data_IF_876377780948
#
_entry.id   IF_876377780948
#
_cell.length_a   1.000
_cell.length_b   1.000
_cell.length_c   1.000
_cell.angle_alpha   90.00
_cell.angle_beta   90.00
_cell.angle_gamma   90.00
#
_symmetry.space_group_name_H-M   'P 1'
#
loop_
_entity.id
_entity.type
_entity.pdbx_description
1 polymer ?
#
# COMPACT_ATOMS: atom_id res chain seq x y z
N UNK A 1 -14.84 -3.56 36.62
CA UNK A 1 -15.27 -2.73 35.88
C UNK A 1 -16.32 -4.21 34.69
N UNK A 2 -17.31 -4.12 34.36
CA UNK A 2 -17.70 -4.45 32.90
C UNK A 2 -16.86 -4.50 31.73
N UNK A 3 -15.67 -5.68 31.70
CA UNK A 3 -14.53 -5.79 30.66
C UNK A 3 -15.06 -5.35 28.93
N UNK A 4 -16.70 -5.72 29.03
CA UNK A 4 -17.20 -5.27 27.51
C UNK A 4 -17.48 -3.83 26.72
N UNK A 5 -17.39 -2.73 27.82
CA UNK A 5 -17.75 -1.38 27.49
C UNK A 5 -16.26 -0.79 27.45
N UNK A 6 -15.17 -2.09 28.14
CA UNK A 6 -13.58 -1.60 27.98
C UNK A 6 -13.33 -1.86 26.47
N UNK A 7 -13.38 -3.23 26.18
CA UNK A 7 -12.83 -3.67 25.07
C UNK A 7 -13.74 -2.61 23.67
N UNK A 8 -14.87 -2.75 23.82
CA UNK A 8 -15.75 -1.89 22.81
C UNK A 8 -15.05 -0.87 22.66
N UNK A 9 -14.62 0.52 24.15
CA UNK A 9 -14.08 1.53 23.69
C UNK A 9 -12.25 1.33 23.50
N UNK A 10 -11.96 0.19 23.52
CA UNK A 10 -10.37 0.20 23.01
C UNK A 10 -10.46 -0.10 21.33
N UNK A 11 -11.51 -0.90 20.79
CA UNK A 11 -11.64 -1.22 19.60
C UNK A 11 -11.93 0.06 18.80
N UNK A 12 -13.04 1.20 19.89
CA UNK A 12 -13.38 2.64 19.38
C UNK A 12 -11.90 3.25 18.89
N UNK A 13 -10.91 3.36 19.73
CA UNK A 13 -9.71 4.02 19.53
C UNK A 13 -9.02 3.51 18.52
N UNK A 14 -8.68 2.15 18.64
CA UNK A 14 -7.87 1.78 17.61
C UNK A 14 -7.69 1.89 16.29
N UNK A 15 -9.54 1.34 15.83
CA UNK A 15 -10.08 1.93 14.58
C UNK A 15 -9.67 3.34 14.52
N UNK A 16 -10.11 4.58 15.31
CA UNK A 16 -10.03 5.81 15.06
C UNK A 16 -8.59 6.13 14.70
N UNK A 17 -7.73 5.54 15.60
CA UNK A 17 -6.10 5.77 15.02
C UNK A 17 -5.58 5.69 13.97
N UNK A 18 -6.20 4.32 13.59
CA UNK A 18 -5.70 3.84 12.48
C UNK A 18 -5.99 4.62 11.16
N UNK A 19 -7.17 5.49 11.54
CA UNK A 19 -7.81 6.50 10.17
C UNK A 19 -7.19 7.31 10.32
N UNK A 20 -7.01 8.01 11.64
CA UNK A 20 -6.12 9.41 11.67
C UNK A 20 -4.43 8.94 11.26
N UNK A 21 -3.83 7.93 11.48
CA UNK A 21 -2.67 7.68 11.12
C UNK A 21 -2.45 7.39 9.20
N UNK A 22 -3.69 6.71 8.74
CA UNK A 22 -4.03 6.71 7.28
C UNK A 22 -3.91 7.95 6.32
N UNK A 23 -4.69 8.61 7.22
CA UNK A 23 -5.10 10.50 6.58
C UNK A 23 -3.67 10.95 6.75
N UNK A 24 -2.90 11.03 7.51
CA UNK A 24 -1.78 11.42 7.65
C UNK A 24 -0.38 11.11 6.80
N UNK A 25 -0.65 9.47 6.30
CA UNK A 25 0.10 8.94 5.36
C UNK A 25 -0.44 9.38 4.23
N UNK A 26 -1.37 9.38 4.04
CA UNK A 26 -2.65 10.22 2.97
C UNK A 26 -1.58 11.70 2.37
N UNK A 27 -1.66 12.06 3.36
CA UNK A 27 -0.91 13.56 2.85
C UNK A 27 0.32 13.45 2.32
N UNK A 28 1.13 12.00 2.17
CA UNK A 28 2.37 12.05 1.57
C UNK A 28 2.45 12.00 0.20
N UNK A 29 1.01 11.71 -0.60
CA UNK A 29 0.72 11.89 -1.46
C UNK A 29 1.02 13.71 -2.36
N UNK A 30 0.55 14.30 -1.73
CA UNK A 30 0.85 15.80 -1.76
C UNK A 30 2.24 16.01 -1.55
N UNK A 31 3.00 15.64 -0.92
CA UNK A 31 4.46 15.48 -0.77
C UNK A 31 5.08 14.86 -2.11
N UNK A 32 4.84 14.01 -2.42
CA UNK A 32 5.47 13.57 -4.10
C UNK A 32 5.03 13.87 -4.86
N UNK A 33 3.70 14.55 -5.21
CA UNK A 33 3.41 15.85 -6.14
C UNK A 33 4.34 16.94 -6.24
N UNK A 34 4.44 17.84 -5.15
CA UNK A 34 5.02 19.03 -4.96
C UNK A 34 7.03 18.36 -5.04
N UNK A 35 7.27 17.11 -4.48
CA UNK A 35 8.53 16.90 -5.09
C UNK A 35 8.74 16.78 -6.13
N UNK A 36 7.96 15.92 -7.05
CA UNK A 36 7.87 15.54 -8.25
C UNK A 36 7.61 16.54 -9.30
N UNK A 37 6.90 17.71 -8.83
CA UNK A 37 6.90 19.16 -10.05
C UNK A 37 7.75 19.64 -9.72
N UNK A 38 8.36 19.29 -8.67
CA UNK A 38 9.88 20.23 -8.45
C UNK A 38 10.96 19.72 -9.51
N UNK A 39 11.16 18.93 -9.07
CA UNK A 39 12.25 17.76 -10.01
C UNK A 39 11.73 18.08 -11.40
N UNK A 40 11.14 17.86 -11.74
CA UNK A 40 10.80 18.03 -13.69
C UNK A 40 11.35 19.55 -14.11
N UNK A 41 11.10 19.15 -15.62
CA UNK A 41 11.02 20.85 -16.29
C UNK A 41 9.58 20.94 -16.16
N UNK A 42 9.51 22.60 -16.51
CA UNK A 42 7.94 23.35 -16.38
C UNK A 42 7.32 22.78 -17.43
N UNK A 43 7.73 22.33 -18.33
CA UNK A 43 6.97 21.48 -19.59
C UNK A 43 6.36 20.31 -19.16
N UNK A 44 6.87 19.55 -18.16
CA UNK A 44 6.81 18.34 -18.04
C UNK A 44 5.69 18.33 -16.40
N UNK A 45 5.38 19.23 -16.06
CA UNK A 45 4.73 19.69 -14.80
C UNK A 45 3.49 18.99 -14.69
N UNK A 46 2.64 19.21 -15.86
CA UNK A 46 0.97 18.67 -16.13
C UNK A 46 1.06 17.69 -15.94
N UNK A 47 1.91 16.89 -16.91
CA UNK A 47 1.72 15.31 -16.77
C UNK A 47 2.39 14.50 -15.32
N UNK A 48 3.00 15.15 -14.29
CA UNK A 48 3.48 14.48 -13.31
C UNK A 48 2.26 14.69 -12.29
N UNK A 49 2.32 15.64 -12.37
CA UNK A 49 0.96 16.31 -11.51
C UNK A 49 -0.47 14.89 -11.84
N UNK A 50 -0.60 14.69 -12.91
CA UNK A 50 -1.53 13.66 -13.26
C UNK A 50 -1.51 12.62 -13.67
N UNK A 51 -0.02 12.04 -12.99
CA UNK A 51 0.40 10.67 -12.69
C UNK A 51 0.42 10.56 -11.19
N UNK A 52 0.29 11.51 -10.25
CA UNK A 52 0.39 11.52 -9.18
C UNK A 52 -0.87 11.55 -8.67
N UNK A 53 -2.46 11.91 -9.12
CA UNK A 53 -3.43 12.18 -9.15
C UNK A 53 -3.83 10.34 -9.66
N UNK A 54 -3.69 10.33 -10.72
CA UNK A 54 -3.99 9.17 -11.25
C UNK A 54 -3.65 7.61 -10.52
N UNK A 55 -2.38 7.50 -10.10
CA UNK A 55 -1.91 6.50 -9.69
C UNK A 55 -2.29 6.07 -7.97
N UNK A 56 -2.98 7.55 -7.64
CA UNK A 56 -3.33 6.91 -6.36
C UNK A 56 -5.04 6.87 -6.73
N UNK A 57 -5.71 7.08 -7.57
CA UNK A 57 -7.32 6.22 -7.68
C UNK A 57 -6.85 5.31 -8.34
N UNK A 58 -6.08 4.57 -9.48
CA UNK A 58 -5.63 3.30 -9.45
C UNK A 58 -5.14 2.47 -8.30
N UNK A 59 -4.17 2.38 -7.33
CA UNK A 59 -3.78 1.93 -5.88
C UNK A 59 -5.52 1.42 -5.40
N UNK A 60 -5.69 2.99 -5.16
CA UNK A 60 -7.23 2.51 -4.42
C UNK A 60 -7.86 1.32 -4.49
N UNK A 61 -8.23 1.79 -6.11
CA UNK A 61 -9.11 0.25 -6.98
C UNK A 61 -8.67 -0.51 -6.88
N UNK A 62 -7.61 -0.77 -7.39
CA UNK A 62 -6.83 -2.35 -7.55
C UNK A 62 -6.38 -2.67 -6.44
N UNK A 63 -5.63 -2.00 -5.11
CA UNK A 63 -6.08 -2.62 -4.06
C UNK A 63 -7.31 -3.17 -3.10
N UNK A 64 -8.45 -2.59 -3.64
CA UNK A 64 -9.54 -2.97 -3.08
C UNK A 64 -9.50 -4.34 -3.92
N UNK A 65 -10.18 -4.20 -5.14
CA UNK A 65 -10.39 -5.24 -5.97
C UNK A 65 -9.39 -6.25 -5.99
N UNK A 66 -8.04 -6.74 -6.04
CA UNK A 66 -7.32 -8.05 -5.73
C UNK A 66 -5.92 -7.59 -4.55
N UNK A 67 -5.40 -6.39 -4.23
CA UNK A 67 -4.83 -6.48 -3.67
C UNK A 67 -4.49 -6.77 -2.14
N UNK A 68 -5.90 -6.29 -1.58
CA UNK A 68 -5.80 -6.35 -0.12
C UNK A 68 -5.89 -7.83 0.33
N UNK A 69 -6.69 -8.70 -0.60
CA UNK A 69 -6.93 -10.01 -0.48
C UNK A 69 -5.89 -11.00 -0.58
N UNK A 70 -4.59 -10.66 -1.59
CA UNK A 70 -3.59 -11.26 -2.07
C UNK A 70 -2.38 -11.07 -1.25
N UNK A 71 -2.21 -9.88 -0.48
CA UNK A 71 -1.30 -9.59 0.99
C UNK A 71 -2.13 -10.03 2.18
N UNK A 72 -3.19 -10.21 2.71
CA UNK A 72 -3.65 -10.80 3.85
C UNK A 72 -4.78 -11.79 3.84
N UNK A 73 -4.85 -12.29 2.92
CA UNK A 73 -6.12 -13.31 2.95
C UNK A 73 -5.29 -15.19 2.89
N UNK A 74 -4.17 -15.25 3.28
CA UNK A 74 -3.27 -16.28 2.76
C UNK A 74 -3.32 -17.04 4.03
N UNK A 75 -2.41 -18.48 4.17
CA UNK A 75 -2.10 -18.86 5.46
C UNK A 75 -0.35 -18.36 5.44
N UNK A 76 -0.14 -18.68 6.53
CA UNK A 76 0.98 -18.12 7.28
C UNK A 76 2.22 -19.39 6.54
N UNK A 77 3.24 -18.54 6.86
CA UNK A 77 4.37 -19.73 5.79
C UNK A 77 4.56 -19.45 4.73
N UNK A 78 3.19 -19.44 3.45
CA UNK A 78 3.88 -19.41 2.01
C UNK A 78 4.64 -18.61 1.73
N UNK A 79 5.04 -19.16 0.46
CA UNK A 79 5.65 -18.12 -0.70
C UNK A 79 4.61 -17.71 -1.66
N UNK A 80 3.54 -18.33 -1.76
CA UNK A 80 2.69 -17.94 -3.28
C UNK A 80 1.42 -17.21 -2.25
N UNK A 81 0.94 -16.50 -2.57
CA UNK A 81 -0.34 -15.76 -1.81
C UNK A 81 -1.43 -16.44 -2.54
N UNK A 82 -2.21 -16.53 -1.70
CA UNK A 82 -4.05 -17.06 -2.19
C UNK A 82 -4.54 -15.82 -3.16
N UNK A 83 -5.42 -16.08 -3.87
CA UNK A 83 -6.09 -15.36 -5.17
C UNK A 83 -7.65 -15.44 -4.64
N UNK A 84 -8.23 -13.87 -4.49
CA UNK A 84 -9.29 -13.88 -4.34
C UNK A 84 -10.10 -12.33 -4.71
N UNK A 85 -10.66 -11.36 -4.61
CA UNK A 85 -11.66 -10.43 -4.19
C UNK A 85 -11.43 -9.82 -3.19
N UNK A 86 -11.52 -8.77 -3.28
CA UNK A 86 -12.11 -7.54 -2.38
C UNK A 86 -11.41 -7.88 -0.60
N UNK A 87 -12.00 -7.37 0.30
CA UNK A 87 -11.42 -6.93 2.08
C UNK A 87 -11.78 -8.36 2.93
N UNK A 88 -12.61 -8.85 2.56
CA UNK A 88 -13.35 -9.91 3.53
C UNK A 88 -14.33 -9.57 4.19
N UNK A 89 -14.42 -9.82 5.33
CA UNK A 89 -15.59 -10.13 6.55
C UNK A 89 -15.29 -8.41 7.57
N UNK A 90 -15.97 -8.19 8.08
CA UNK A 90 -15.52 -6.97 8.87
C UNK A 90 -15.47 -7.80 10.14
N UNK A 91 -14.88 -6.84 10.97
CA UNK A 91 -13.77 -7.09 12.25
C UNK A 91 -15.17 -6.85 13.43
N UNK A 92 -15.94 -7.02 13.32
CA UNK A 92 -17.81 -6.07 14.49
C UNK A 92 -17.03 -6.00 15.77
N UNK A 93 -17.39 -5.35 16.13
CA UNK A 93 -17.23 -5.35 17.56
C UNK A 93 -17.63 -6.36 18.88
N UNK A 94 -18.75 -6.99 17.83
CA UNK A 94 -19.28 -8.31 18.40
C UNK A 94 -18.63 -9.46 18.55
N UNK A 95 -18.23 -9.51 17.19
CA UNK A 95 -17.04 -10.78 16.98
C UNK A 95 -15.73 -10.39 17.87
N UNK A 96 -14.99 -9.28 18.28
CA UNK A 96 -14.02 -8.73 18.76
C UNK A 96 -14.56 -9.67 20.57
N UNK A 97 -15.80 -9.02 20.86
CA UNK A 97 -16.30 -9.30 22.27
C UNK A 97 -16.06 -11.24 21.96
N UNK A 98 -16.81 -11.74 21.11
CA UNK A 98 -16.83 -13.40 21.36
C UNK A 98 -15.21 -13.93 20.57
N UNK A 99 -14.76 -13.21 20.46
CA UNK A 99 -13.17 -13.97 19.76
C UNK A 99 -11.93 -14.25 20.94
N UNK A 100 -12.02 -14.29 22.13
CA UNK A 100 -11.26 -13.93 23.16
C UNK A 100 -9.50 -13.20 23.09
N UNK A 101 -8.64 -13.93 23.37
CA UNK A 101 -7.69 -13.12 22.62
C UNK A 101 -6.89 -13.55 21.54
N UNK A 102 -7.41 -14.01 20.61
CA UNK A 102 -6.83 -14.05 19.43
C UNK A 102 -7.79 -12.93 17.93
N UNK A 103 -8.75 -11.77 19.21
CA UNK A 103 -9.58 -11.69 18.41
C UNK A 103 -9.23 -10.26 17.97
N UNK A 104 -9.09 -10.20 16.58
CA UNK A 104 -8.95 -8.66 16.27
C UNK A 104 -9.51 -7.16 16.69
N UNK A 105 -8.52 -6.56 17.15
CA UNK A 105 -9.14 -5.36 17.71
C UNK A 105 -9.05 -4.48 16.89
N UNK A 106 -9.75 -3.84 15.68
CA UNK A 106 -9.87 -2.76 15.23
C UNK A 106 -10.21 -3.46 13.64
N UNK A 107 -11.51 -2.14 13.23
CA UNK A 107 -11.91 -2.63 11.87
C UNK A 107 -11.16 -2.92 10.80
N UNK A 108 -11.62 -4.11 10.04
CA UNK A 108 -10.95 -4.67 8.77
C UNK A 108 -11.10 -3.39 7.71
N UNK A 109 -11.91 -2.42 7.60
CA UNK A 109 -12.15 -1.19 7.26
C UNK A 109 -10.96 -0.28 7.32
N UNK A 110 -10.58 -0.06 8.48
CA UNK A 110 -9.57 1.06 9.09
C UNK A 110 -8.53 0.47 8.49
N UNK A 111 -7.92 -0.81 8.63
CA UNK A 111 -6.71 -1.37 8.31
C UNK A 111 -6.61 -1.22 6.92
N UNK A 112 -7.48 -1.84 5.76
CA UNK A 112 -7.81 -1.72 4.36
C UNK A 112 -7.34 -0.29 4.31
N UNK A 113 -7.93 0.86 4.68
CA UNK A 113 -8.02 2.15 4.50
C UNK A 113 -6.05 2.40 4.73
N UNK A 114 -5.82 2.32 5.79
CA UNK A 114 -4.07 2.58 5.91
C UNK A 114 -3.46 1.85 5.18
N UNK A 115 -3.59 0.75 5.29
CA UNK A 115 -2.94 0.17 3.74
C UNK A 115 -2.71 0.57 2.30
N UNK A 116 -3.65 0.63 1.89
CA UNK A 116 -4.10 1.18 0.53
C UNK A 116 -3.19 2.44 0.56
N UNK A 117 -3.09 3.33 1.25
CA UNK A 117 -1.72 4.04 1.19
C UNK A 117 -0.40 4.03 1.32
N UNK A 118 -0.04 2.95 1.86
CA UNK A 118 1.17 2.58 1.51
C UNK A 118 1.57 2.03 0.20
N UNK A 119 0.27 1.19 -0.40
CA UNK A 119 0.38 0.43 -1.73
C UNK A 119 0.51 2.03 -2.68
N UNK A 120 0.05 3.05 -2.69
CA UNK A 120 0.46 4.19 -2.97
C UNK A 120 1.54 4.87 -3.04
N UNK A 121 2.17 4.88 -2.03
CA UNK A 121 2.76 5.35 -1.39
C UNK A 121 4.53 4.48 -2.42
N UNK A 122 4.26 3.31 -2.16
CA UNK A 122 5.31 2.35 -3.13
C UNK A 122 5.34 2.84 -4.95
N UNK A 123 3.99 2.51 -5.31
CA UNK A 123 4.14 3.13 -6.76
C UNK A 123 4.57 4.61 -6.87
N UNK A 124 4.41 5.67 -5.74
CA UNK A 124 4.99 6.54 -6.17
C UNK A 124 6.33 6.83 -6.34
N UNK A 125 6.80 5.89 -5.64
CA UNK A 125 8.55 6.36 -5.82
C UNK A 125 9.22 5.79 -6.97
N UNK A 126 7.86 5.22 -7.56
CA UNK A 126 8.14 4.50 -9.21
C UNK A 126 8.09 5.64 -10.04
N UNK A 127 6.93 6.67 -10.11
CA UNK A 127 6.80 7.79 -10.68
C UNK A 127 7.88 8.60 -10.69
N UNK A 128 8.67 8.94 -9.84
CA UNK A 128 9.41 10.21 -9.51
C UNK A 128 10.60 9.50 -10.28
N UNK A 129 11.10 8.39 -10.20
CA UNK A 129 11.95 7.88 -11.26
C UNK A 129 12.26 7.55 -12.36
N UNK A 130 10.83 7.47 -13.30
CA UNK A 130 10.56 6.99 -14.83
C UNK A 130 10.18 8.92 -15.37
N UNK A 131 10.00 9.84 -14.36
CA UNK A 131 9.48 10.75 -14.73
C UNK A 131 10.12 11.23 -16.23
N UNK A 132 9.44 12.26 -16.77
CA UNK A 132 9.70 12.09 -17.88
C UNK A 132 9.78 11.88 -19.20
N UNK A 133 10.05 10.41 -19.09
CA UNK A 133 10.33 9.58 -20.37
C UNK A 133 9.56 8.30 -20.44
N UNK A 134 8.40 7.62 -19.22
CA UNK A 134 8.01 6.93 -19.48
C UNK A 134 6.74 7.15 -19.94
N UNK A 135 5.86 7.07 -21.11
CA UNK A 135 4.71 7.11 -21.29
C UNK A 135 3.65 7.08 -20.51
N UNK A 136 2.45 8.42 -20.39
CA UNK A 136 1.57 8.22 -18.94
C UNK A 136 1.10 6.58 -19.46
N UNK A 137 0.42 6.29 -20.39
CA UNK A 137 -0.38 5.17 -20.87
C UNK A 137 0.30 3.91 -20.12
N UNK A 138 1.82 4.00 -20.62
CA UNK A 138 2.45 2.70 -19.86
C UNK A 138 3.07 2.80 -18.51
N UNK A 139 2.86 4.56 -17.77
CA UNK A 139 2.88 4.41 -16.21
C UNK A 139 1.47 3.87 -15.56
N UNK A 140 0.00 4.13 -16.13
CA UNK A 140 -0.95 3.93 -15.72
C UNK A 140 -1.52 2.23 -15.59
N UNK A 141 -0.80 1.96 -16.79
CA UNK A 141 -0.91 0.19 -16.40
C UNK A 141 0.30 -0.50 -16.10
N UNK A 142 1.32 -0.03 -15.50
CA UNK A 142 2.17 -0.13 -14.56
C UNK A 142 1.62 -0.09 -12.98
N UNK A 143 0.98 1.09 -13.06
CA UNK A 143 0.35 1.11 -11.75
C UNK A 143 -0.78 0.12 -11.24
N UNK A 144 -1.54 -0.22 -12.47
CA UNK A 144 -2.27 -1.28 -12.10
C UNK A 144 -1.84 -2.82 -11.64
N UNK A 145 -0.43 -2.79 -12.39
CA UNK A 145 0.03 -4.28 -12.12
C UNK A 145 1.02 -4.36 -10.64
N UNK A 146 1.24 -3.09 -10.33
CA UNK A 146 2.51 -2.99 -9.25
C UNK A 146 1.41 -2.74 -7.91
N UNK A 147 0.42 -2.12 -8.36
CA UNK A 147 -0.36 -1.83 -6.57
C UNK A 147 -1.46 -3.09 -6.60
N UNK A 148 -2.07 -4.16 -7.74
CA UNK A 148 -2.92 -4.73 -7.86
C UNK A 148 -2.28 -6.44 -7.65
N UNK A 149 -0.70 -6.87 -7.99
CA UNK A 149 0.14 -7.99 -7.91
C UNK A 149 0.98 -7.85 -7.73
N UNK A 150 2.12 -6.66 -7.75
CA UNK A 150 3.85 -6.99 -7.26
C UNK A 150 4.00 -6.73 -5.75
N UNK A 151 3.06 -5.73 -5.68
CA UNK A 151 3.27 -5.12 -4.34
C UNK A 151 2.70 -5.94 -3.15
N UNK A 152 1.26 -6.29 -3.67
CA UNK A 152 0.43 -7.23 -2.87
C UNK A 152 1.23 -9.15 -1.92
N UNK A 153 1.75 -9.08 -3.72
CA UNK A 153 2.40 -10.73 -3.49
C UNK A 153 3.42 -10.56 -2.48
N UNK A 154 4.82 -9.35 -2.38
CA UNK A 154 5.47 -9.15 -2.07
C UNK A 154 5.64 -9.06 -0.25
N UNK A 155 4.45 -8.04 -0.61
CA UNK A 155 4.07 -7.25 0.82
C UNK A 155 3.69 -8.71 1.90
N UNK A 156 2.86 -9.92 0.87
CA UNK A 156 2.65 -10.91 2.01
C UNK A 156 3.58 -11.77 2.46
N UNK A 157 4.84 -11.72 2.36
CA UNK A 157 5.77 -12.68 2.55
C UNK A 157 6.22 -12.11 3.76
N UNK A 158 5.78 -10.79 4.33
CA UNK A 158 6.21 -9.97 5.81
C UNK A 158 4.78 -9.57 6.13
N UNK A 159 4.25 -8.79 5.86
CA UNK A 159 3.27 -7.96 6.68
C UNK A 159 1.56 -8.81 6.32
N UNK A 160 1.91 -10.16 5.38
CA UNK A 160 0.72 -11.04 5.36
C UNK A 160 0.98 -12.59 5.99
N UNK A 161 1.62 -12.32 7.04
CA UNK A 161 1.96 -13.32 7.68
C UNK A 161 2.73 -14.93 6.69
N UNK A 162 3.72 -14.73 5.72
CA UNK A 162 3.95 -15.22 4.38
C UNK A 162 5.63 -15.86 5.08
N UNK A 163 6.41 -16.20 4.10
CA UNK A 163 7.64 -17.01 5.11
C UNK A 163 8.74 -15.71 5.22
N UNK A 164 8.86 -14.97 4.88
CA UNK A 164 9.84 -13.53 5.79
C UNK A 164 9.21 -13.23 6.87
N UNK A 165 7.87 -13.51 7.24
CA UNK A 165 7.88 -13.28 8.59
C UNK A 165 7.73 -14.30 9.72
N UNK A 166 7.55 -15.85 9.36
CA UNK A 166 8.37 -16.90 9.67
C UNK A 166 9.89 -17.03 10.08
N UNK A 167 10.77 -16.26 9.06
CA UNK A 167 12.13 -16.19 9.39
C UNK A 167 12.47 -15.07 10.61
N UNK A 168 11.91 -14.58 10.85
CA UNK A 168 11.75 -13.35 11.85
C UNK A 168 12.19 -12.51 11.06
N UNK A 169 11.66 -11.84 9.65
CA UNK A 169 12.43 -10.55 9.02
C UNK A 169 11.76 -9.32 9.73
N UNK A 170 12.41 -8.55 10.14
CA UNK A 170 12.01 -6.94 10.77
C UNK A 170 11.84 -5.95 9.66
N UNK A 171 10.79 -5.81 9.34
CA UNK A 171 10.14 -4.67 9.07
C UNK A 171 8.94 -3.78 9.66
N UNK A 172 8.74 -3.18 10.20
CA UNK A 172 7.68 -2.29 11.35
C UNK A 172 7.17 -1.26 10.13
N UNK A 173 7.53 -0.57 9.04
CA UNK A 173 6.52 0.54 8.41
C UNK A 173 6.80 1.16 6.99
N UNK A 174 8.08 -0.25 6.57
CA UNK A 174 7.68 -0.87 4.97
C UNK A 174 8.69 -0.21 4.19
N UNK A 175 10.08 -0.20 5.25
CA UNK A 175 11.39 0.15 4.49
C UNK A 175 11.72 -0.97 3.18
N UNK A 176 11.98 -2.16 3.92
CA UNK A 176 11.41 -2.89 2.90
C UNK A 176 9.88 -3.35 1.90
N UNK A 177 8.88 -3.07 2.69
CA UNK A 177 7.60 -4.05 1.67
C UNK A 177 7.85 -2.54 1.27
N UNK A 178 7.10 -1.45 1.28
CA UNK A 178 7.18 0.07 0.63
C UNK A 178 8.63 0.46 0.04
N UNK A 179 9.49 1.22 0.61
CA UNK A 179 10.75 1.48 -0.19
C UNK A 179 11.73 0.68 -0.59
N UNK A 180 12.08 -0.23 -0.40
CA UNK A 180 12.75 -1.02 -1.08
C UNK A 180 11.93 -1.58 -2.39
N UNK A 181 10.69 -2.46 -2.15
CA UNK A 181 10.23 -2.87 -3.51
C UNK A 181 9.51 -1.85 -4.20
N UNK A 182 9.54 -0.06 -3.83
CA UNK A 182 9.00 0.62 -5.07
C UNK A 182 10.29 0.96 -5.26
N UNK A 183 11.37 1.26 -4.90
CA UNK A 183 12.67 1.45 -5.40
C UNK A 183 13.71 0.06 -6.46
N UNK A 184 13.11 -0.82 -6.04
CA UNK A 184 13.52 -2.41 -6.96
C UNK A 184 13.12 -2.05 -8.48
N UNK A 185 11.39 -1.77 -8.28
CA UNK A 185 10.35 -1.77 -9.35
C UNK A 185 11.04 -0.25 -9.95
N UNK A 186 11.39 0.69 -9.96
CA UNK A 186 12.20 2.18 -9.74
C UNK A 186 12.46 1.85 -10.86
N UNK A 187 13.99 0.74 -9.96
CA UNK A 187 15.61 0.75 -11.09
C UNK A 187 15.41 -0.23 -11.84
N UNK A 188 14.16 -1.68 -11.88
CA UNK A 188 14.40 -1.98 -13.02
C UNK A 188 13.42 -1.06 -14.48
N UNK A 189 12.50 -0.78 -13.99
CA UNK A 189 11.90 0.79 -14.97
C UNK A 189 13.08 1.46 -15.33
N UNK A 190 13.66 2.32 -14.74
CA UNK A 190 14.89 2.91 -15.58
C UNK A 190 15.76 1.99 -16.35
N UNK A 191 16.08 0.67 -15.63
CA UNK A 191 17.10 0.15 -16.67
C UNK A 191 16.40 0.07 -18.20
N UNK A 192 15.30 -0.28 -18.26
CA UNK A 192 14.74 -0.37 -19.35
C UNK A 192 14.67 0.85 -20.19
N UNK A 193 14.35 1.97 -19.15
CA UNK A 193 14.06 3.47 -20.46
C UNK A 193 15.33 3.85 -20.48
N UNK A 194 16.43 3.15 -20.00
CA UNK A 194 17.62 4.12 -20.04
C UNK A 194 17.84 5.65 -19.51
N UNK A 195 19.20 5.90 -20.02
CA UNK A 195 19.47 7.77 -19.85
C UNK A 195 18.78 8.43 -20.19
N UNK A 196 18.40 9.91 -19.33
CA UNK A 196 17.82 10.89 -19.88
C UNK A 196 18.51 11.47 -20.85
N UNK A 197 17.77 11.85 -21.66
CA UNK A 197 18.76 12.59 -22.97
C UNK A 197 18.10 14.52 -22.66
N UNK A 198 19.55 14.77 -22.66
CA UNK A 198 19.80 16.44 -22.45
C UNK A 198 19.87 16.72 -20.45
N UNK A 199 20.27 15.76 -19.93
CA UNK A 199 20.47 16.37 -18.36
C UNK A 199 22.30 15.59 -18.18
#
# INVERSE_FOLDING_TARGET
>A
MDNTALTALQYGFDTFYFLICGALVMWMAAGFAMLESGLVRAKNTTEILTKNIALYAIASVMYLVIGYHIMYSSPEGGILPSLGFLIGDENSVDAVLAGGDDAPYYSARSDFFFQIVFAATCMSVVSGAVAERMKLWAFLAFAVVMTGFIYPVQGFWKWGSGFLNEAGFLDFAGSGVVHMAGAAAALAGVLLLGARKGK
#
